data_IF_329808685938
#
_entry.id   IF_329808685938
#
_cell.length_a   1.000
_cell.length_b   1.000
_cell.length_c   1.000
_cell.angle_alpha   90.00
_cell.angle_beta   90.00
_cell.angle_gamma   90.00
#
_symmetry.space_group_name_H-M   'P 1'
#
loop_
_entity.id
_entity.type
_entity.pdbx_description
1 polymer ?
#
# COMPACT_ATOMS: atom_id res chain seq x y z
N UNK A 1 44.62 -22.09 11.56
CA UNK A 1 46.02 -21.12 10.56
C UNK A 1 45.04 -20.29 10.08
N UNK A 2 45.03 -18.98 10.60
CA UNK A 2 44.08 -18.13 10.42
C UNK A 2 44.47 -17.43 9.06
N UNK A 3 43.93 -17.59 7.99
CA UNK A 3 43.97 -16.96 6.59
C UNK A 3 44.22 -15.58 6.78
N UNK A 4 45.73 -14.03 6.68
CA UNK A 4 45.63 -13.03 6.50
C UNK A 4 44.43 -12.91 5.49
N UNK A 5 43.08 -11.96 5.37
CA UNK A 5 42.63 -11.58 4.82
C UNK A 5 43.72 -10.53 4.05
N UNK A 6 43.48 -10.12 2.44
CA UNK A 6 44.52 -9.51 1.95
C UNK A 6 43.77 -7.91 2.06
N UNK A 7 44.38 -7.33 2.58
CA UNK A 7 44.58 -5.48 3.10
C UNK A 7 43.09 -4.60 2.61
N UNK A 8 43.23 -5.26 0.85
CA UNK A 8 42.39 -4.58 0.27
C UNK A 8 40.76 -4.88 0.03
N UNK A 9 40.78 -6.27 0.55
CA UNK A 9 39.14 -7.06 0.85
C UNK A 9 38.90 -6.26 2.12
N UNK A 10 39.18 -6.04 2.96
CA UNK A 10 38.82 -5.56 4.64
C UNK A 10 38.36 -4.39 4.15
N UNK A 11 39.22 -3.19 3.43
CA UNK A 11 38.62 -1.90 2.99
C UNK A 11 37.66 -1.81 2.23
N UNK A 12 37.06 -2.82 1.19
CA UNK A 12 36.25 -2.90 0.49
C UNK A 12 34.88 -3.51 1.35
N UNK A 13 34.74 -3.99 2.33
CA UNK A 13 34.38 -4.50 3.23
C UNK A 13 33.59 -3.30 4.18
N UNK A 14 34.52 -3.10 4.46
CA UNK A 14 34.19 -1.36 5.48
C UNK A 14 33.31 -0.73 5.15
N UNK A 15 33.71 -0.55 3.41
CA UNK A 15 32.84 0.55 2.71
C UNK A 15 31.43 0.08 1.95
N UNK A 16 31.64 -1.28 1.83
CA UNK A 16 30.22 -1.73 1.94
C UNK A 16 29.39 -2.38 2.75
N UNK A 17 30.06 -2.10 3.80
CA UNK A 17 28.39 -2.49 5.14
C UNK A 17 28.18 -0.97 5.74
N UNK A 18 29.44 -0.23 5.66
CA UNK A 18 28.93 1.44 5.73
C UNK A 18 27.43 2.08 5.08
N UNK A 19 28.17 1.52 3.54
CA UNK A 19 26.52 2.16 2.52
C UNK A 19 25.98 1.57 3.23
N UNK A 20 25.30 -0.23 3.24
CA UNK A 20 24.54 -0.94 3.55
C UNK A 20 23.84 -0.12 4.99
N UNK A 21 24.84 0.06 5.76
CA UNK A 21 24.11 0.85 7.37
C UNK A 21 23.64 2.51 6.72
N UNK A 22 24.11 3.22 6.26
CA UNK A 22 23.53 4.02 5.39
C UNK A 22 22.21 4.14 4.85
N UNK A 23 22.28 3.26 3.73
CA UNK A 23 21.08 2.82 3.23
C UNK A 23 20.07 2.20 3.77
N UNK A 24 20.50 1.41 4.68
CA UNK A 24 19.12 0.84 6.01
C UNK A 24 18.41 2.05 6.77
N UNK A 25 19.65 3.11 7.64
CA UNK A 25 19.27 3.94 8.02
C UNK A 25 18.38 4.93 7.34
N UNK A 26 18.82 5.38 6.33
CA UNK A 26 17.98 6.53 5.10
C UNK A 26 16.79 5.77 5.19
N UNK A 27 16.53 4.51 5.07
CA UNK A 27 15.26 3.82 4.33
C UNK A 27 14.30 3.88 5.79
N UNK A 28 15.06 3.30 7.20
CA UNK A 28 14.22 3.44 7.99
C UNK A 28 13.75 4.51 8.96
N UNK A 29 14.49 5.59 8.84
CA UNK A 29 14.37 7.13 9.24
C UNK A 29 13.21 7.95 8.07
N UNK A 30 13.32 7.92 7.01
CA UNK A 30 12.76 8.32 5.86
C UNK A 30 11.66 7.32 5.21
N UNK A 31 11.56 6.02 5.08
CA UNK A 31 10.12 5.61 4.18
C UNK A 31 9.26 5.72 5.67
N UNK A 32 9.68 4.84 6.69
CA UNK A 32 8.87 4.24 7.66
C UNK A 32 7.49 5.35 8.25
N UNK A 33 8.10 6.65 8.88
CA UNK A 33 7.68 7.27 9.68
C UNK A 33 6.75 8.30 8.31
N UNK A 34 6.34 8.05 7.01
CA UNK A 34 5.86 8.74 5.91
C UNK A 34 4.58 7.18 5.98
N UNK A 35 5.26 6.53 6.22
CA UNK A 35 3.81 4.98 6.32
C UNK A 35 2.94 5.54 7.67
N UNK A 36 3.35 5.63 8.82
CA UNK A 36 2.58 5.81 9.46
C UNK A 36 1.57 7.22 9.97
N UNK A 37 2.19 8.20 9.13
CA UNK A 37 1.53 9.27 9.43
C UNK A 37 0.45 8.91 8.53
N UNK A 38 0.46 8.62 6.98
CA UNK A 38 -0.75 8.50 6.58
C UNK A 38 -2.24 7.69 6.18
N UNK A 39 -2.10 7.14 7.03
CA UNK A 39 -2.88 6.00 7.67
C UNK A 39 -3.91 6.54 8.63
N UNK A 40 -3.50 7.87 9.55
CA UNK A 40 -4.11 8.05 10.68
C UNK A 40 -5.19 9.10 10.35
N UNK A 41 -4.95 9.61 8.94
CA UNK A 41 -6.07 10.63 8.47
C UNK A 41 -7.14 10.71 7.45
N UNK A 42 -7.43 9.37 7.36
CA UNK A 42 -8.08 8.83 6.08
C UNK A 42 -9.68 8.64 7.29
N UNK A 43 -10.18 8.60 8.03
CA UNK A 43 -11.26 8.16 8.31
C UNK A 43 -12.40 8.91 8.29
N UNK A 44 -13.46 8.96 7.66
CA UNK A 44 -15.03 9.57 6.79
C UNK A 44 -15.61 9.76 8.51
N UNK A 45 -16.09 10.97 8.73
CA UNK A 45 -17.11 10.92 9.81
C UNK A 45 -18.14 10.02 9.53
N UNK A 46 -18.07 9.13 11.14
CA UNK A 46 -18.78 7.72 10.84
C UNK A 46 -20.35 7.91 10.53
N UNK A 47 -21.17 7.10 9.84
CA UNK A 47 -22.42 7.07 9.78
C UNK A 47 -22.89 6.93 11.20
N UNK A 48 -24.00 8.12 11.23
CA UNK A 48 -24.51 8.15 12.75
C UNK A 48 -25.59 6.69 12.72
N UNK A 49 -25.22 5.58 13.87
CA UNK A 49 -25.95 4.68 13.57
C UNK A 49 -26.81 4.91 14.76
N UNK A 50 -28.13 4.26 14.51
CA UNK A 50 -29.28 4.94 15.49
C UNK A 50 -29.22 4.61 16.84
N UNK A 51 -29.47 5.50 17.50
CA UNK A 51 -29.08 5.56 18.88
C UNK A 51 -29.87 4.64 19.98
N UNK A 52 -29.68 3.12 19.48
CA UNK A 52 -31.32 2.56 20.20
C UNK A 52 -30.38 1.01 21.08
N UNK A 53 -29.03 1.60 21.15
CA UNK A 53 -28.41 0.28 22.28
C UNK A 53 -28.00 1.25 23.00
N UNK A 54 -28.62 1.22 24.42
CA UNK A 54 -27.97 1.71 26.38
C UNK A 54 -26.91 0.77 26.06
N UNK A 55 -25.84 0.79 25.64
CA UNK A 55 -24.41 0.37 26.10
C UNK A 55 -24.39 1.26 27.69
N UNK A 56 -24.84 0.61 28.75
CA UNK A 56 -24.24 0.79 30.01
C UNK A 56 -22.87 1.19 30.56
N UNK A 57 -22.14 2.49 29.64
CA UNK A 57 -20.71 2.85 29.85
C UNK A 57 -20.29 3.68 30.98
N UNK A 58 -20.59 3.05 32.38
CA UNK A 58 -19.83 3.36 33.87
C UNK A 58 -18.61 2.91 33.00
N UNK A 59 -17.61 3.93 32.61
CA UNK A 59 -16.33 4.29 32.49
C UNK A 59 -16.13 5.25 32.95
N UNK A 60 -14.85 4.93 34.58
CA UNK A 60 -14.61 5.94 35.41
C UNK A 60 -13.42 7.45 34.42
N UNK A 61 -14.44 8.09 34.60
CA UNK A 61 -13.48 9.52 34.00
C UNK A 61 -11.79 9.55 34.32
N UNK A 62 -11.49 8.60 34.57
CA UNK A 62 -10.01 8.33 34.82
C UNK A 62 -9.28 8.21 33.45
N UNK A 63 -9.03 8.96 32.74
CA UNK A 63 -8.09 8.93 31.45
C UNK A 63 -8.72 8.34 30.13
N UNK A 64 -8.90 8.69 28.91
CA UNK A 64 -8.88 8.11 28.11
C UNK A 64 -8.65 6.98 27.83
N UNK A 65 -9.38 6.19 27.86
CA UNK A 65 -9.10 4.05 27.97
C UNK A 65 -9.15 4.02 25.83
N UNK A 66 -8.51 3.53 25.78
CA UNK A 66 -8.17 3.34 23.91
C UNK A 66 -9.12 1.53 23.68
N UNK A 67 -10.09 1.36 23.04
CA UNK A 67 -11.31 0.43 22.43
C UNK A 67 -9.72 -0.03 21.32
N UNK A 68 -9.30 -1.01 21.19
CA UNK A 68 -8.47 -1.86 20.28
C UNK A 68 -9.59 -3.07 19.56
N UNK A 69 -9.98 -2.28 17.85
CA UNK A 69 -11.07 -3.22 16.87
C UNK A 69 -10.45 -3.56 16.32
N UNK A 70 -10.26 -5.45 15.89
CA UNK A 70 -9.40 -6.31 15.27
C UNK A 70 -10.04 -7.39 14.58
N UNK A 71 -9.84 -7.97 13.84
CA UNK A 71 -10.53 -9.40 12.97
C UNK A 71 -9.20 -10.51 12.15
N UNK A 72 -9.93 -11.53 12.87
CA UNK A 72 -9.35 -12.27 12.07
C UNK A 72 -10.24 -13.53 11.48
N UNK A 73 -10.28 -13.67 10.14
CA UNK A 73 -11.29 -15.06 9.30
C UNK A 73 -10.12 -15.79 8.99
N UNK A 74 -10.33 -17.10 8.81
CA UNK A 74 -9.60 -18.05 8.17
C UNK A 74 -9.63 -17.94 7.07
N UNK A 75 -8.39 -18.34 5.89
CA UNK A 75 -9.35 -18.46 4.60
C UNK A 75 -8.79 -20.05 4.55
N UNK A 76 -9.90 -20.81 3.35
CA UNK A 76 -9.63 -22.16 2.85
C UNK A 76 -8.45 -22.38 2.19
N UNK A 77 -7.60 -21.00 1.73
CA UNK A 77 -6.95 -21.46 1.14
C UNK A 77 -5.77 -20.14 1.63
N UNK A 78 -4.69 -20.21 2.09
CA UNK A 78 -3.86 -19.52 3.01
C UNK A 78 -2.30 -19.43 2.41
N UNK A 79 -1.59 -18.20 1.96
CA UNK A 79 -0.30 -18.17 2.15
C UNK A 79 0.44 -19.01 3.18
N UNK A 80 0.05 -19.18 4.18
CA UNK A 80 0.73 -19.01 5.40
C UNK A 80 0.22 -20.39 6.51
N UNK A 81 0.61 -21.21 6.95
CA UNK A 81 0.07 -22.09 8.35
C UNK A 81 -0.40 -21.83 9.10
N UNK A 82 -1.74 -22.04 9.90
CA UNK A 82 -2.36 -21.87 10.98
C UNK A 82 -1.42 -21.54 12.19
N UNK A 83 -0.29 -22.36 12.05
CA UNK A 83 0.90 -22.49 12.82
C UNK A 83 1.47 -21.04 13.08
N UNK A 84 2.08 -20.73 11.66
CA UNK A 84 2.56 -19.37 11.58
C UNK A 84 1.65 -18.26 12.10
N UNK A 85 -0.03 -18.64 11.45
CA UNK A 85 -0.52 -17.21 12.33
C UNK A 85 -1.01 -17.20 13.49
N UNK A 86 -0.95 -18.43 14.05
CA UNK A 86 -1.45 -18.45 15.90
C UNK A 86 0.24 -17.97 15.92
N UNK A 87 1.48 -17.67 15.78
CA UNK A 87 2.52 -17.17 16.33
C UNK A 87 2.64 -15.94 16.59
N UNK A 88 2.59 -15.18 15.04
CA UNK A 88 1.77 -13.61 14.32
C UNK A 88 0.67 -13.13 15.61
N UNK A 89 -0.58 -13.89 15.78
CA UNK A 89 -1.61 -13.15 16.20
C UNK A 89 -0.89 -13.34 18.00
N UNK A 90 -0.40 -14.58 18.34
CA UNK A 90 0.12 -14.30 19.75
C UNK A 90 0.82 -12.97 20.15
N UNK A 91 1.69 -12.50 19.18
CA UNK A 91 2.45 -11.31 19.01
C UNK A 91 1.82 -10.27 19.41
N UNK A 92 0.54 -9.98 18.52
CA UNK A 92 0.02 -9.39 18.39
C UNK A 92 -0.67 -9.28 19.86
N UNK A 93 -1.57 -10.25 20.17
CA UNK A 93 -2.72 -10.36 21.43
C UNK A 93 -1.92 -10.13 22.74
N UNK A 94 -0.57 -10.36 23.01
CA UNK A 94 -0.28 -10.71 24.40
C UNK A 94 0.30 -9.36 24.47
N UNK A 95 0.95 -8.83 23.96
CA UNK A 95 1.51 -6.92 24.48
C UNK A 95 0.69 -6.40 24.81
N UNK A 96 -0.56 -6.10 24.33
CA UNK A 96 -1.46 -5.00 24.14
C UNK A 96 -2.18 -5.38 25.65
N UNK A 97 -2.35 -4.19 26.21
CA UNK A 97 -2.78 -4.50 27.32
C UNK A 97 -4.40 -3.83 27.45
N UNK A 98 -4.37 -3.22 26.66
CA UNK A 98 -6.22 -2.59 26.55
C UNK A 98 -7.03 -2.91 26.06
N UNK A 99 -8.26 -3.10 26.39
CA UNK A 99 -9.76 -3.44 25.65
C UNK A 99 -9.72 -4.06 24.20
N UNK A 100 -9.98 -5.46 24.24
CA UNK A 100 -9.94 -5.89 22.18
C UNK A 100 -11.36 -6.31 21.92
N UNK A 101 -12.00 -5.24 21.30
CA UNK A 101 -13.20 -6.26 20.21
C UNK A 101 -12.43 -6.61 19.04
N UNK A 102 -13.06 -7.96 19.30
CA UNK A 102 -12.08 -8.99 18.30
C UNK A 102 -13.09 -9.84 17.30
N UNK A 103 -13.43 -9.57 15.95
CA UNK A 103 -14.56 -10.29 15.12
C UNK A 103 -13.54 -11.35 14.39
N UNK A 104 -14.07 -12.87 14.68
CA UNK A 104 -13.75 -13.77 13.90
C UNK A 104 -14.27 -14.78 13.81
N UNK A 105 -14.35 -15.99 13.70
CA UNK A 105 -15.46 -17.28 13.25
C UNK A 105 -15.66 -18.05 14.65
N UNK A 106 -16.99 -18.65 14.95
CA UNK A 106 -16.92 -19.46 16.44
C UNK A 106 -15.98 -20.66 16.37
N UNK A 107 -15.34 -21.17 15.47
CA UNK A 107 -14.13 -21.92 15.44
C UNK A 107 -13.38 -21.42 15.74
N UNK A 108 -12.82 -20.24 15.37
CA UNK A 108 -11.05 -19.37 16.07
C UNK A 108 -11.51 -18.85 16.98
N UNK A 109 -12.63 -18.59 17.58
CA UNK A 109 -12.56 -17.80 19.10
C UNK A 109 -11.80 -18.46 20.43
N UNK A 110 -12.03 -20.02 20.29
CA UNK A 110 -11.12 -20.64 21.59
C UNK A 110 -9.81 -20.57 21.06
N UNK A 111 -9.19 -20.65 20.06
CA UNK A 111 -7.61 -19.97 19.88
C UNK A 111 -7.61 -18.53 19.94
N UNK A 112 -8.30 -17.76 19.34
CA UNK A 112 -7.91 -15.80 20.03
C UNK A 112 -8.23 -15.90 21.97
N UNK A 113 -8.95 -16.78 22.48
CA UNK A 113 -9.16 -16.53 23.88
C UNK A 113 -7.59 -17.09 24.29
N UNK A 114 -7.22 -18.27 23.58
CA UNK A 114 -5.89 -19.14 24.63
C UNK A 114 -4.67 -18.05 24.40
N UNK A 115 -4.58 -17.23 22.89
CA UNK A 115 -3.32 -16.76 22.82
C UNK A 115 -3.41 -15.45 23.60
N UNK A 116 -4.93 -15.23 23.47
CA UNK A 116 -4.76 -13.72 24.30
C UNK A 116 -4.52 -14.02 26.38
N UNK A 117 -5.06 -14.94 26.49
CA UNK A 117 -4.85 -15.35 27.94
C UNK A 117 -5.83 -14.43 28.83
N UNK A 118 -5.77 -14.09 30.16
CA UNK A 118 -6.16 -13.41 30.61
C UNK A 118 -6.23 -11.71 30.66
N UNK A 119 -6.10 -11.38 29.81
CA UNK A 119 -6.37 -9.83 29.36
C UNK A 119 -7.74 -9.76 28.36
N UNK A 120 -8.15 -8.67 28.96
CA UNK A 120 -9.30 -7.88 28.34
C UNK A 120 -9.84 -8.06 26.91
N UNK A 121 -10.55 -9.09 26.60
CA UNK A 121 -11.42 -9.07 25.02
C UNK A 121 -12.75 -9.77 25.04
N UNK A 122 -13.52 -8.73 24.45
CA UNK A 122 -14.29 -8.93 23.54
C UNK A 122 -14.72 -9.77 22.39
N UNK A 123 -14.67 -11.27 22.16
CA UNK A 123 -14.81 -11.68 20.55
C UNK A 123 -16.48 -11.70 19.78
N UNK A 124 -16.61 -11.57 18.61
CA UNK A 124 -17.92 -11.30 18.12
C UNK A 124 -17.61 -12.65 17.34
N UNK A 125 -18.73 -13.10 17.61
CA UNK A 125 -18.91 -14.47 16.84
C UNK A 125 -20.03 -14.62 15.58
N UNK A 126 -20.63 -13.31 15.36
CA UNK A 126 -21.47 -13.21 14.72
C UNK A 126 -21.94 -13.65 12.80
N UNK A 127 -20.07 -13.51 12.45
CA UNK A 127 -19.97 -13.77 11.34
C UNK A 127 -19.43 -14.95 11.30
N UNK A 128 -19.24 -15.17 9.86
CA UNK A 128 -18.89 -16.82 9.58
C UNK A 128 -17.74 -16.44 8.84
N UNK A 129 -17.76 -15.45 7.75
CA UNK A 129 -16.86 -14.95 7.24
C UNK A 129 -17.05 -13.58 6.99
N UNK A 130 -15.23 -12.95 7.01
CA UNK A 130 -15.03 -11.70 6.89
C UNK A 130 -16.70 -11.35 5.98
N UNK A 131 -16.92 -11.64 4.64
CA UNK A 131 -17.65 -11.32 3.51
C UNK A 131 -18.98 -11.24 3.95
N UNK A 132 -19.29 -11.54 5.29
CA UNK A 132 -20.61 -11.25 5.76
C UNK A 132 -20.68 -9.95 6.14
N UNK A 133 -19.41 -8.96 6.50
CA UNK A 133 -19.14 -7.85 7.41
C UNK A 133 -19.66 -6.96 6.26
N UNK A 134 -20.80 -5.89 6.39
CA UNK A 134 -20.60 -4.93 5.74
C UNK A 134 -18.59 -4.00 5.67
N UNK A 135 -18.61 -3.34 4.61
CA UNK A 135 -19.33 -3.12 3.31
C UNK A 135 -18.65 -3.93 2.46
N UNK A 136 -18.31 -5.35 3.14
CA UNK A 136 -17.97 -6.52 1.79
C UNK A 136 -19.51 -7.52 1.71
N UNK A 137 -20.07 -7.53 2.63
CA UNK A 137 -21.92 -8.48 2.28
C UNK A 137 -22.08 -8.24 0.85
N UNK A 138 -21.92 -9.62 0.26
CA UNK A 138 -22.55 -9.81 -1.02
C UNK A 138 -21.55 -9.73 -2.02
N UNK A 139 -20.36 -9.10 -1.92
CA UNK A 139 -19.68 -8.86 -2.62
C UNK A 139 -18.66 -10.36 -2.58
N UNK A 140 -18.72 -11.31 -2.43
CA UNK A 140 -18.83 -12.94 -2.17
C UNK A 140 -18.01 -13.34 -3.68
N UNK A 141 -19.51 -13.27 -4.53
CA UNK A 141 -18.83 -12.99 -5.95
C UNK A 141 -19.41 -11.49 -6.71
N UNK A 142 -19.22 -10.79 -6.46
CA UNK A 142 -19.97 -9.46 -6.96
C UNK A 142 -19.00 -8.86 -7.92
N UNK A 143 -18.17 -8.90 -8.35
CA UNK A 143 -17.65 -8.18 -9.71
C UNK A 143 -17.18 -9.54 -10.83
N UNK A 144 -17.67 -9.51 -11.94
CA UNK A 144 -17.45 -10.37 -12.47
C UNK A 144 -15.90 -10.46 -13.47
N UNK A 145 -15.12 -8.95 -13.02
CA UNK A 145 -13.69 -8.52 -13.43
C UNK A 145 -13.07 -9.32 -12.56
N UNK A 146 -13.41 -9.36 -10.92
CA UNK A 146 -12.81 -10.23 -9.96
C UNK A 146 -12.49 -11.75 -9.85
N UNK A 147 -13.85 -12.70 -10.67
CA UNK A 147 -13.89 -13.53 -10.67
C UNK A 147 -12.94 -13.91 -12.05
N UNK A 148 -13.40 -12.99 -13.11
CA UNK A 148 -12.05 -13.58 -14.43
C UNK A 148 -10.88 -13.44 -13.64
N UNK A 149 -10.54 -12.40 -12.96
CA UNK A 149 -8.68 -11.89 -12.18
C UNK A 149 -8.46 -12.95 -11.29
N UNK A 150 -9.09 -13.80 -10.72
CA UNK A 150 -9.36 -15.25 -9.69
C UNK A 150 -9.42 -16.11 -10.39
N UNK A 151 -9.43 -16.44 -11.87
CA UNK A 151 -9.70 -17.66 -12.35
C UNK A 151 -8.38 -17.43 -13.21
N UNK A 152 -7.89 -16.54 -13.78
CA UNK A 152 -6.93 -15.89 -14.72
C UNK A 152 -6.04 -16.42 -14.03
N UNK A 153 -5.55 -15.57 -13.08
CA UNK A 153 -4.59 -16.05 -11.94
C UNK A 153 -4.17 -17.10 -11.58
N UNK A 154 -4.93 -17.66 -10.72
CA UNK A 154 -4.91 -19.15 -10.39
C UNK A 154 -4.48 -20.43 -11.52
N UNK A 155 -5.07 -19.89 -12.69
CA UNK A 155 -5.04 -20.84 -13.45
C UNK A 155 -3.02 -20.56 -14.30
N UNK A 156 -3.02 -19.30 -14.52
CA UNK A 156 -1.34 -19.70 -14.63
C UNK A 156 -0.45 -19.59 -13.36
N UNK A 157 -0.63 -19.28 -12.46
CA UNK A 157 -0.09 -19.38 -11.17
C UNK A 157 0.31 -21.17 -11.09
N UNK A 158 -0.73 -21.65 -10.95
CA UNK A 158 -0.53 -23.21 -10.82
C UNK A 158 0.38 -23.89 -12.29
N UNK A 159 0.08 -23.18 -13.46
CA UNK A 159 0.67 -23.72 -14.54
C UNK A 159 2.33 -23.17 -14.11
N UNK A 160 2.47 -21.99 -13.67
CA UNK A 160 3.80 -21.97 -14.15
C UNK A 160 4.44 -22.30 -12.72
N UNK A 161 3.79 -23.10 -11.65
CA UNK A 161 4.16 -23.53 -10.69
C UNK A 161 4.41 -25.29 -11.24
N UNK A 162 3.64 -25.61 -11.76
CA UNK A 162 3.91 -27.13 -12.36
C UNK A 162 4.94 -26.89 -13.61
N UNK A 163 5.46 -26.10 -14.10
CA UNK A 163 6.62 -25.60 -14.88
C UNK A 163 7.97 -25.35 -14.31
N UNK A 164 7.81 -25.14 -13.06
CA UNK A 164 8.89 -25.13 -12.17
C UNK A 164 9.37 -23.36 -12.27
N UNK A 165 8.68 -22.74 -13.12
CA UNK A 165 9.09 -21.42 -13.42
C UNK A 165 8.71 -20.57 -12.59
N UNK A 166 7.54 -20.78 -11.51
CA UNK A 166 6.86 -19.90 -10.63
C UNK A 166 8.38 -19.68 -9.63
N UNK A 167 8.70 -18.21 -9.62
CA UNK A 167 9.67 -18.08 -8.37
C UNK A 167 9.16 -17.04 -6.90
N UNK A 168 8.18 -17.41 -6.83
CA UNK A 168 7.32 -17.07 -5.69
C UNK A 168 7.44 -15.31 -5.58
N UNK A 169 7.37 -15.31 -6.76
CA UNK A 169 7.11 -13.73 -7.29
C UNK A 169 5.88 -13.07 -7.63
N UNK A 170 4.69 -12.46 -7.61
CA UNK A 170 3.57 -11.90 -7.98
C UNK A 170 3.46 -10.79 -9.23
N UNK A 171 5.15 -10.18 -8.98
CA UNK A 171 4.95 -9.61 -10.14
C UNK A 171 5.30 -9.67 -11.78
N UNK A 172 5.98 -10.84 -11.39
CA UNK A 172 6.38 -11.44 -13.22
C UNK A 172 4.40 -12.32 -13.68
N UNK A 173 4.05 -12.57 -13.03
CA UNK A 173 2.78 -13.51 -13.03
C UNK A 173 1.73 -12.15 -14.02
N UNK A 174 1.58 -11.08 -12.75
CA UNK A 174 0.56 -9.67 -13.50
C UNK A 174 1.16 -9.39 -14.44
N UNK A 175 2.15 -9.23 -14.89
CA UNK A 175 2.80 -8.33 -15.92
C UNK A 175 2.41 -9.81 -17.05
N UNK A 176 2.72 -11.06 -16.71
CA UNK A 176 2.19 -11.55 -18.33
C UNK A 176 1.11 -11.87 -18.27
N UNK A 177 0.01 -11.78 -17.20
CA UNK A 177 -1.30 -11.80 -17.89
C UNK A 177 -1.85 -10.46 -17.97
N UNK A 178 -1.58 -9.34 -17.90
CA UNK A 178 -1.59 -8.11 -18.75
C UNK A 178 -1.24 -7.99 -19.62
N UNK A 179 -0.35 -8.60 -19.83
CA UNK A 179 0.46 -8.39 -21.46
C UNK A 179 -0.64 -9.61 -22.36
N UNK A 180 -1.10 -10.47 -21.50
CA UNK A 180 -2.26 -11.79 -22.80
C UNK A 180 -3.54 -10.98 -23.03
N UNK A 181 -3.54 -10.10 -21.97
CA UNK A 181 -5.34 -9.93 -21.50
C UNK A 181 -5.23 -8.29 -21.99
N UNK A 182 -5.20 -7.58 -22.53
CA UNK A 182 -4.75 -6.11 -22.41
C UNK A 182 -6.12 -5.17 -22.29
N UNK A 183 -6.77 -5.93 -22.89
CA UNK A 183 -8.48 -5.37 -22.66
C UNK A 183 -9.30 -5.52 -21.52
N UNK A 184 -9.09 -6.15 -20.89
CA UNK A 184 -9.20 -6.50 -19.32
C UNK A 184 -8.80 -5.59 -18.17
N UNK A 185 -7.82 -4.67 -18.56
CA UNK A 185 -6.68 -3.78 -17.93
C UNK A 185 -7.13 -2.11 -18.35
N UNK A 186 -7.27 -1.39 -17.39
CA UNK A 186 -6.84 -0.17 -17.43
C UNK A 186 -5.84 0.54 -16.36
N UNK A 187 -4.76 1.39 -16.92
CA UNK A 187 -3.74 1.33 -15.99
C UNK A 187 -4.33 3.22 -16.11
N UNK A 188 -2.94 3.64 -14.30
CA UNK A 188 -2.95 5.28 -14.70
C UNK A 188 -1.68 5.46 -14.36
N UNK A 189 -1.41 6.48 -15.60
CA UNK A 189 -0.03 6.69 -16.49
C UNK A 189 0.53 7.75 -15.34
N UNK A 190 1.03 7.45 -13.85
CA UNK A 190 1.59 8.69 -12.93
C UNK A 190 2.47 9.66 -13.99
N UNK A 191 3.56 8.73 -14.95
CA UNK A 191 4.59 9.64 -14.93
C UNK A 191 4.31 9.56 -16.97
N UNK A 192 2.76 10.05 -17.18
CA UNK A 192 2.74 9.81 -18.71
C UNK A 192 3.06 11.35 -19.45
N UNK A 193 4.11 11.06 -20.57
CA UNK A 193 4.86 11.84 -20.45
C UNK A 193 4.65 12.37 -22.11
N UNK A 194 3.03 12.10 -22.60
CA UNK A 194 2.36 13.00 -23.68
C UNK A 194 2.43 14.19 -23.47
N UNK A 195 1.87 14.86 -24.39
CA UNK A 195 2.10 16.52 -24.22
C UNK A 195 2.08 17.17 -22.68
N UNK A 196 2.49 17.32 -21.81
CA UNK A 196 2.38 18.79 -20.79
C UNK A 196 2.15 19.46 -21.97
N UNK A 197 1.50 20.14 -21.14
CA UNK A 197 0.57 21.24 -21.85
C UNK A 197 1.53 22.49 -21.78
N UNK A 198 2.25 22.72 -22.87
CA UNK A 198 3.31 23.72 -22.85
C UNK A 198 3.90 24.52 -21.62
N UNK A 199 4.70 23.62 -21.35
CA UNK A 199 5.57 24.68 -20.40
C UNK A 199 7.02 24.38 -20.85
N UNK A 200 7.50 24.68 -21.95
CA UNK A 200 9.38 25.03 -22.35
C UNK A 200 10.29 25.29 -21.96
N UNK A 201 10.15 25.56 -20.47
CA UNK A 201 11.41 26.20 -19.52
C UNK A 201 11.34 25.49 -18.13
N UNK A 202 12.50 24.81 -17.61
CA UNK A 202 13.00 24.69 -16.68
C UNK A 202 13.88 23.19 -16.66
N UNK A 203 15.37 23.82 -17.11
CA UNK A 203 15.83 22.43 -17.25
C UNK A 203 17.00 22.29 -15.83
N UNK A 204 16.86 22.56 -14.82
CA UNK A 204 16.85 22.08 -13.59
C UNK A 204 16.46 21.44 -12.70
N UNK A 205 14.91 20.74 -12.94
CA UNK A 205 14.33 20.38 -12.00
C UNK A 205 14.40 18.68 -11.90
N UNK A 206 15.53 17.67 -12.05
CA UNK A 206 16.19 16.64 -12.72
C UNK A 206 16.31 15.49 -11.36
N UNK A 207 16.03 16.02 -10.03
CA UNK A 207 16.51 15.61 -9.19
C UNK A 207 15.64 15.54 -7.57
N UNK A 208 14.30 15.75 -7.83
CA UNK A 208 13.01 15.62 -6.80
C UNK A 208 12.50 14.38 -7.95
N UNK A 209 11.96 13.85 -7.22
CA UNK A 209 11.12 12.56 -8.24
C UNK A 209 9.73 13.62 -8.30
N UNK A 210 9.68 14.30 -9.35
CA UNK A 210 8.54 15.31 -9.77
C UNK A 210 7.95 14.61 -10.95
N UNK A 211 6.61 14.39 -10.15
CA UNK A 211 5.69 13.75 -11.33
C UNK A 211 5.11 15.00 -12.03
N UNK A 212 5.07 14.28 -13.49
CA UNK A 212 4.47 15.50 -14.30
C UNK A 212 2.73 15.74 -14.31
N UNK A 213 2.35 15.45 -12.71
CA UNK A 213 1.12 15.92 -12.17
C UNK A 213 1.40 17.07 -11.17
N UNK A 214 2.63 17.05 -10.45
CA UNK A 214 2.52 18.12 -9.63
C UNK A 214 3.62 17.61 -8.42
N UNK A 215 3.09 18.12 -6.90
CA UNK A 215 3.52 17.62 -5.82
C UNK A 215 2.68 16.58 -5.57
N UNK A 216 2.76 15.10 -6.17
CA UNK A 216 2.33 14.06 -5.90
C UNK A 216 3.28 13.86 -4.89
N UNK A 217 2.59 13.08 -3.76
CA UNK A 217 3.84 11.90 -2.44
C UNK A 217 4.36 10.42 -3.44
N UNK A 218 4.62 10.07 -2.71
CA UNK A 218 5.44 8.32 -3.08
C UNK A 218 4.69 8.23 -4.56
N UNK A 219 4.80 7.58 -5.61
CA UNK A 219 4.20 6.77 -6.66
C UNK A 219 3.70 5.89 -6.26
N UNK A 220 3.82 4.72 -5.12
CA UNK A 220 3.26 3.90 -4.93
C UNK A 220 2.25 4.16 -4.08
N UNK A 221 1.76 5.11 -3.64
CA UNK A 221 0.55 5.27 -3.00
C UNK A 221 -0.55 6.75 -3.67
N UNK A 222 -0.02 6.81 -4.77
CA UNK A 222 -0.96 7.45 -6.02
C UNK A 222 -2.15 7.15 -6.27
N UNK A 223 -2.06 5.74 -6.56
CA UNK A 223 -3.86 5.26 -6.90
C UNK A 223 -5.14 5.59 -5.46
N UNK A 224 -3.78 5.60 -4.36
CA UNK A 224 -5.64 6.17 -2.94
C UNK A 224 -6.07 7.70 -3.74
N UNK A 225 -4.89 8.63 -3.77
CA UNK A 225 -4.90 9.80 -4.17
C UNK A 225 -6.36 9.78 -5.72
N UNK A 226 -5.56 8.64 -6.59
CA UNK A 226 -6.64 8.64 -7.72
C UNK A 226 -8.30 8.40 -7.48
N UNK A 227 -8.24 7.07 -7.05
CA UNK A 227 -9.35 6.48 -6.36
C UNK A 227 -10.46 7.50 -5.30
N UNK A 228 -9.66 8.40 -4.67
CA UNK A 228 -10.44 9.12 -3.68
C UNK A 228 -10.87 10.14 -3.84
N UNK A 229 -12.13 10.75 -3.04
CA UNK A 229 -13.48 11.78 -3.67
C UNK A 229 -12.71 12.81 -3.93
N UNK A 230 -12.65 13.88 -4.57
CA UNK A 230 -12.34 15.24 -4.56
C UNK A 230 -11.73 15.80 -3.52
N UNK A 231 -12.65 15.82 -2.26
CA UNK A 231 -12.11 16.45 -1.24
C UNK A 231 -11.62 15.82 -0.49
N UNK A 232 -10.94 14.23 -0.46
CA UNK A 232 -9.85 13.91 0.00
C UNK A 232 -8.63 13.94 -1.06
N UNK A 233 -8.42 14.37 -2.05
CA UNK A 233 -7.70 14.49 -3.31
C UNK A 233 -7.60 15.72 -2.78
N UNK A 234 -8.19 17.04 -2.17
CA UNK A 234 -7.72 18.15 -2.52
C UNK A 234 -6.82 18.12 -0.91
N UNK A 235 -7.68 17.21 0.27
CA UNK A 235 -6.94 17.29 1.22
C UNK A 235 -5.27 16.52 1.25
N UNK A 236 -5.11 15.64 0.32
CA UNK A 236 -4.19 15.30 0.11
C UNK A 236 -2.93 15.83 -0.29
N UNK A 237 -3.79 16.31 -1.70
CA UNK A 237 -2.60 17.41 -2.17
C UNK A 237 -2.08 18.04 -1.45
N UNK A 238 -2.76 19.07 -0.41
CA UNK A 238 -2.37 20.12 0.40
C UNK A 238 -1.37 19.72 1.24
N UNK A 239 -2.12 18.13 1.91
CA UNK A 239 -1.08 17.86 2.76
C UNK A 239 0.74 17.75 2.46
N UNK A 240 0.80 16.69 0.95
CA UNK A 240 1.62 16.74 0.20
C UNK A 240 2.41 18.37 -0.09
N UNK A 241 1.98 18.92 -0.43
CA UNK A 241 2.33 20.29 -0.44
C UNK A 241 3.13 21.19 0.65
N UNK A 242 2.31 20.64 1.95
CA UNK A 242 3.00 21.31 3.32
C UNK A 242 4.60 20.43 3.83
N UNK A 243 4.10 18.83 3.36
CA UNK A 243 5.43 18.15 3.74
C UNK A 243 6.82 18.27 2.72
N UNK A 244 6.40 18.43 1.53
CA UNK A 244 7.11 18.85 0.33
C UNK A 244 8.05 20.71 1.21
N UNK A 245 7.10 21.72 1.76
CA UNK A 245 7.67 22.79 1.87
C UNK A 245 8.21 22.79 3.12
N UNK A 246 8.08 21.57 3.88
CA UNK A 246 8.73 21.53 5.34
C UNK A 246 10.00 21.18 5.23
N UNK A 247 9.53 19.50 4.01
CA UNK A 247 11.19 19.14 3.71
C UNK A 247 12.47 19.86 3.48
N UNK A 248 11.69 21.12 2.18
CA UNK A 248 12.94 21.90 1.70
C UNK A 248 13.07 22.68 2.41
N UNK A 249 12.70 23.90 3.76
CA UNK A 249 12.69 24.26 4.73
C UNK A 249 14.06 23.66 5.99
N UNK A 250 13.57 22.28 6.60
CA UNK A 250 14.71 21.63 7.27
C UNK A 250 16.00 21.32 6.40
N UNK A 251 15.93 21.08 4.77
CA UNK A 251 17.44 20.90 4.83
C UNK A 251 18.12 21.82 3.83
N UNK A 252 17.52 23.14 3.98
CA UNK A 252 17.83 23.83 3.06
C UNK A 252 17.95 25.47 4.14
N UNK A 253 18.29 25.60 5.54
CA UNK A 253 18.08 26.75 5.94
C UNK A 253 18.93 27.45 5.42
N UNK A 254 19.87 28.00 5.34
CA UNK A 254 20.66 28.77 4.61
C UNK A 254 20.37 28.94 2.76
N UNK A 255 19.53 28.13 1.55
CA UNK A 255 19.61 28.91 0.87
C UNK A 255 18.10 29.39 0.57
N UNK A 256 17.50 30.81 1.81
CA UNK A 256 16.82 31.10 1.96
C UNK A 256 15.90 31.97 0.47
N UNK A 257 15.13 32.68 0.49
CA UNK A 257 13.97 32.58 0.14
C UNK A 257 14.03 33.69 -1.92
N UNK A 258 16.15 33.77 -2.09
CA UNK A 258 16.49 34.49 -3.20
C UNK A 258 16.95 33.17 -4.09
N UNK A 259 16.53 31.68 -3.57
CA UNK A 259 17.43 30.64 -4.91
C UNK A 259 15.53 30.00 -4.79
N UNK A 260 14.94 29.53 -3.78
CA UNK A 260 13.50 29.26 -3.97
C UNK A 260 12.51 30.61 -4.50
N UNK A 261 13.01 31.45 -6.22
CA UNK A 261 12.06 31.94 -6.30
C UNK A 261 10.75 31.52 -6.72
N UNK A 262 9.68 31.79 -6.01
CA UNK A 262 8.65 31.30 -5.58
C UNK A 262 8.18 29.53 -6.05
N UNK A 263 8.36 28.74 -5.00
CA UNK A 263 8.13 27.49 -5.77
C UNK A 263 6.77 27.21 -6.11
N UNK A 264 5.84 27.85 -5.80
CA UNK A 264 4.56 27.91 -6.88
C UNK A 264 4.59 28.57 -8.10
N UNK A 265 5.67 29.58 -8.82
CA UNK A 265 6.28 29.78 -9.85
C UNK A 265 7.55 28.95 -10.45
N UNK A 266 7.79 27.71 -10.14
CA UNK A 266 8.28 26.86 -10.76
C UNK A 266 7.28 25.87 -11.52
N UNK A 267 5.83 26.05 -11.85
CA UNK A 267 5.15 25.58 -12.33
C UNK A 267 5.17 24.43 -11.90
N UNK A 268 5.07 23.99 -10.81
CA UNK A 268 4.63 22.68 -9.73
C UNK A 268 3.39 22.77 -9.00
N UNK A 269 2.19 23.32 -9.50
CA UNK A 269 0.73 23.08 -9.02
C UNK A 269 0.56 22.10 -7.83
N UNK A 270 -0.80 22.19 -6.95
CA UNK A 270 -1.08 21.00 -6.49
C UNK A 270 -0.74 19.59 -7.18
N UNK A 271 -0.74 18.44 -6.68
CA UNK A 271 -0.92 17.07 -7.01
C UNK A 271 -2.34 17.03 -8.46
N UNK A 272 -1.96 16.56 -9.30
CA UNK A 272 -3.62 16.15 -10.65
C UNK A 272 -4.06 15.12 -10.20
N UNK A 273 -4.99 14.81 -11.11
CA UNK A 273 -5.49 13.67 -11.16
C UNK A 273 -4.99 13.35 -12.68
N UNK A 274 -4.25 11.99 -13.35
CA UNK A 274 -4.03 12.20 -14.68
C UNK A 274 -5.19 10.80 -15.46
N UNK A 275 -5.13 10.78 -16.65
CA UNK A 275 -6.31 10.12 -17.33
C UNK A 275 -6.06 8.37 -16.95
N UNK A 276 -7.46 8.28 -16.91
CA UNK A 276 -7.42 6.34 -16.89
C UNK A 276 -6.96 6.03 -18.77
N UNK A 277 -5.99 5.24 -18.77
CA UNK A 277 -5.54 4.47 -19.38
C UNK A 277 -6.07 2.87 -20.22
N UNK A 278 -6.05 2.76 -21.27
CA UNK A 278 -6.43 1.34 -21.26
C UNK A 278 -5.25 0.99 -21.56
N UNK A 279 -4.70 -0.82 -20.98
CA UNK A 279 -3.58 -1.40 -21.09
C UNK A 279 -3.06 -1.27 -22.51
N UNK A 280 -4.10 -2.27 -23.30
CA UNK A 280 -3.39 -2.41 -24.87
C UNK A 280 -3.17 -0.68 -25.71
N UNK A 281 -3.58 0.44 -25.22
CA UNK A 281 -3.19 1.86 -25.51
C UNK A 281 -2.00 1.97 -25.12
N UNK A 282 -1.52 1.91 -23.91
CA UNK A 282 -0.14 2.13 -23.03
C UNK A 282 0.43 0.81 -23.44
N UNK A 283 0.28 -0.57 -24.26
CA UNK A 283 1.51 -1.12 -24.93
C UNK A 283 2.24 -0.77 -26.13
N UNK A 284 0.72 -0.28 -27.02
CA UNK A 284 0.87 0.44 -28.18
C UNK A 284 2.04 1.45 -28.44
N UNK A 285 1.71 2.31 -27.29
CA UNK A 285 2.78 3.37 -26.82
C UNK A 285 3.86 3.58 -26.42
N UNK A 286 4.57 2.30 -25.75
CA UNK A 286 5.33 1.92 -25.31
C UNK A 286 6.48 1.01 -25.93
N UNK A 287 5.80 -0.07 -27.12
CA UNK A 287 6.07 -0.88 -27.92
C UNK A 287 5.99 -0.69 -29.12
N UNK A 288 5.63 0.15 -29.45
CA UNK A 288 5.12 1.16 -31.00
C UNK A 288 3.44 0.11 -31.51
N UNK A 289 3.36 1.15 -32.51
CA UNK A 289 1.69 1.16 -32.33
C UNK A 289 1.98 -0.05 -33.64
N UNK A 290 2.30 -1.08 -33.83
CA UNK A 290 2.23 -2.17 -34.72
C UNK A 290 2.24 -3.67 -33.55
N UNK A 291 2.34 -3.20 -32.23
CA UNK A 291 2.23 -4.66 -30.94
C UNK A 291 0.66 -4.82 -31.15
N UNK A 292 0.73 -6.23 -30.92
CA UNK A 292 -0.62 -6.84 -30.80
C UNK A 292 -0.07 -7.50 -29.67
N UNK A 293 -1.30 -7.86 -28.41
CA UNK A 293 -1.13 -9.00 -27.30
C UNK A 293 -1.00 -10.45 -28.03
N UNK A 294 0.09 -11.36 -27.81
CA UNK A 294 -0.13 -12.30 -27.93
C UNK A 294 -1.96 -13.63 -27.58
N UNK A 295 -1.83 -14.16 -28.31
CA UNK A 295 -3.18 -15.25 -28.29
C UNK A 295 -2.65 -16.07 -27.10
N UNK A 296 -3.99 -15.19 -26.09
CA UNK A 296 -4.24 -15.85 -24.44
C UNK A 296 -4.92 -17.22 -24.81
N UNK A 297 -4.13 -18.16 -24.37
CA UNK A 297 -4.72 -19.03 -23.93
C UNK A 297 -4.58 -19.58 -22.49
N UNK A 298 -6.15 -19.79 -22.20
CA UNK A 298 -6.21 -20.31 -20.49
C UNK A 298 -5.83 -21.72 -20.62
N UNK A 299 -4.58 -21.71 -19.85
CA UNK A 299 -4.05 -23.29 -19.26
C UNK A 299 -4.73 -24.23 -18.20
N UNK A 300 -6.12 -24.36 -18.74
CA UNK A 300 -7.07 -25.56 -18.14
C UNK A 300 -6.13 -26.70 -18.01
#
# INVERSE_FOLDING_TARGET
>A
MIASMPRGRAFFLAILLSISVLSYWSFDSHIRPAFSSAASGFYPPSPQVPADHTVDTTFGSDGASILLVSAFFPLSKSKHTMNDYNTWLALFLKPITTPIYFFTTPEMAPMIRALRGDLPITINTTYASAFETAPLLGLEDDAAAIHWWRKIYYAYHDAYLRQGVFVGKDQPLINAIMMLNPKRFISVWASDPAPQLSSSDHGLAKRAESSPLGLCGANWYYYEFFLASKAEQAAMADQWNKEWSSMLTKFRPWKGAWWTGNLATEGRGPCRVTRVMAMEKLFRRVLGDGWNAPPSQIYH
#
